data_IF_908844456901
#
_entry.id   IF_908844456901
#
_cell.length_a   1.000
_cell.length_b   1.000
_cell.length_c   1.000
_cell.angle_alpha   90.00
_cell.angle_beta   90.00
_cell.angle_gamma   90.00
#
_symmetry.space_group_name_H-M   'P 1'
#
loop_
_entity.id
_entity.type
_entity.pdbx_description
1 polymer ?
#
# COMPACT_ATOMS: atom_id res chain seq x y z
N UNK A 1 24.90 5.58 5.36
CA UNK A 1 24.58 4.52 5.85
C UNK A 1 25.60 3.83 6.54
N UNK A 2 25.60 2.71 5.52
CA UNK A 2 26.99 1.80 5.90
C UNK A 2 28.23 1.96 6.74
N UNK A 3 28.86 3.25 6.21
CA UNK A 3 30.16 3.55 6.88
C UNK A 3 30.29 3.98 8.03
N UNK A 4 29.11 4.71 8.92
CA UNK A 4 29.36 4.58 10.22
C UNK A 4 29.27 3.04 11.03
N UNK A 5 28.16 2.33 10.48
CA UNK A 5 28.31 1.04 10.84
C UNK A 5 29.77 -0.20 10.95
N UNK A 6 30.25 0.14 9.67
CA UNK A 6 31.62 -0.03 9.63
C UNK A 6 32.77 0.47 9.90
N UNK A 7 32.40 1.93 10.77
CA UNK A 7 33.53 2.33 11.34
C UNK A 7 33.70 1.42 13.10
N UNK A 8 31.94 1.85 13.50
CA UNK A 8 31.90 0.84 14.32
C UNK A 8 32.57 -0.37 14.81
N UNK A 9 32.20 -1.34 13.68
CA UNK A 9 32.32 -2.48 13.88
C UNK A 9 33.69 -2.26 13.83
N UNK A 10 34.51 -2.04 12.89
CA UNK A 10 36.11 -2.11 12.66
C UNK A 10 36.91 -1.87 13.99
N UNK A 11 36.37 -0.25 14.97
CA UNK A 11 37.27 -0.26 16.23
C UNK A 11 36.93 -1.28 16.98
N UNK A 12 35.44 -1.56 16.91
CA UNK A 12 35.28 -2.19 18.51
C UNK A 12 35.77 -3.30 18.34
N UNK A 13 36.71 -3.75 17.08
CA UNK A 13 37.18 -5.40 17.01
C UNK A 13 38.77 -5.16 18.14
N UNK A 14 39.13 -3.43 18.09
CA UNK A 14 40.39 -3.08 18.83
C UNK A 14 40.05 -3.05 20.55
N UNK A 15 39.07 -2.51 20.89
CA UNK A 15 38.50 -2.00 21.98
C UNK A 15 37.25 -3.23 22.64
N UNK A 16 37.24 -4.20 23.11
CA UNK A 16 36.31 -5.07 23.63
C UNK A 16 35.32 -4.65 24.49
N UNK A 17 35.06 -3.28 25.03
CA UNK A 17 34.34 -2.68 26.18
C UNK A 17 33.22 -2.45 24.93
N UNK A 18 33.22 -2.12 23.66
CA UNK A 18 32.43 -1.66 22.60
C UNK A 18 32.16 -2.65 22.14
N UNK A 19 32.35 -4.08 22.10
CA UNK A 19 32.58 -4.82 21.25
C UNK A 19 30.93 -6.27 21.55
N UNK A 20 29.98 -6.50 20.40
CA UNK A 20 29.27 -6.84 20.35
C UNK A 20 29.21 -7.87 19.53
N UNK A 21 29.35 -9.39 20.09
CA UNK A 21 29.52 -10.13 19.08
C UNK A 21 28.55 -10.57 17.80
N UNK A 22 27.01 -10.09 18.70
CA UNK A 22 25.33 -10.37 17.38
C UNK A 22 25.80 -9.72 16.58
N UNK A 23 26.46 -8.18 16.75
CA UNK A 23 25.67 -6.80 16.06
C UNK A 23 27.02 -7.18 14.93
N UNK A 24 28.26 -7.98 15.57
CA UNK A 24 29.13 -8.07 14.17
C UNK A 24 28.86 -9.03 13.55
N UNK A 25 27.76 -10.18 13.34
CA UNK A 25 27.03 -11.19 12.62
C UNK A 25 25.89 -10.31 12.04
N UNK A 26 25.19 -9.46 12.35
CA UNK A 26 24.60 -8.92 11.33
C UNK A 26 25.53 -7.61 10.69
N UNK A 27 26.31 -6.93 11.04
CA UNK A 27 26.87 -6.40 9.94
C UNK A 27 27.08 -7.14 8.75
N UNK A 28 28.15 -8.55 9.33
CA UNK A 28 28.57 -9.32 8.32
C UNK A 28 27.58 -9.90 7.19
N UNK A 29 26.60 -10.13 7.85
CA UNK A 29 25.49 -10.79 7.17
C UNK A 29 24.99 -9.28 6.19
N UNK A 30 24.42 -8.35 6.42
CA UNK A 30 24.63 -7.32 5.61
C UNK A 30 25.51 -7.17 4.63
N UNK A 31 26.87 -7.08 4.54
CA UNK A 31 28.19 -6.77 4.05
C UNK A 31 28.37 -8.11 3.14
N UNK A 32 28.12 -9.12 3.01
CA UNK A 32 28.49 -10.12 2.81
C UNK A 32 29.22 -10.25 1.50
N UNK A 33 28.51 -9.29 0.27
CA UNK A 33 28.73 -9.30 -1.23
C UNK A 33 30.20 -8.94 -0.88
N UNK A 34 30.42 -8.23 -0.33
CA UNK A 34 32.46 -7.69 0.03
C UNK A 34 32.74 -8.24 0.66
N UNK A 35 32.15 -9.35 1.31
CA UNK A 35 33.27 -10.64 2.35
C UNK A 35 33.65 -11.95 1.35
N UNK A 36 33.00 -11.83 0.46
CA UNK A 36 32.84 -13.31 -0.46
C UNK A 36 34.12 -13.53 -1.23
N UNK A 37 34.77 -12.33 -1.33
CA UNK A 37 36.28 -12.48 -2.14
C UNK A 37 37.02 -13.14 -1.23
N UNK A 38 37.08 -13.16 0.43
CA UNK A 38 38.12 -14.24 0.86
C UNK A 38 37.69 -15.80 0.94
N UNK A 39 37.24 -16.11 0.08
CA UNK A 39 37.09 -17.73 -0.06
C UNK A 39 36.43 -18.66 0.83
N UNK A 40 35.82 -17.94 1.93
CA UNK A 40 35.18 -18.31 3.00
C UNK A 40 33.68 -18.53 2.73
N UNK A 41 32.87 -20.06 3.00
CA UNK A 41 31.63 -19.96 3.22
C UNK A 41 31.00 -18.76 4.05
N UNK A 42 29.53 -18.50 4.02
CA UNK A 42 29.17 -17.51 4.90
C UNK A 42 29.19 -18.01 6.21
N UNK A 43 28.48 -19.55 6.70
CA UNK A 43 28.28 -20.29 7.16
C UNK A 43 29.45 -20.49 8.33
N UNK A 44 30.54 -20.47 7.74
CA UNK A 44 32.24 -20.88 8.34
C UNK A 44 32.41 -19.47 8.92
N UNK A 45 32.35 -18.52 8.15
CA UNK A 45 32.49 -16.88 8.86
C UNK A 45 31.69 -16.73 9.91
N UNK A 46 30.41 -17.12 9.81
CA UNK A 46 29.25 -16.86 11.11
C UNK A 46 30.14 -17.56 12.26
N UNK A 47 30.71 -19.08 11.94
CA UNK A 47 30.57 -20.17 12.96
C UNK A 47 31.67 -19.61 13.52
N UNK A 48 33.28 -19.43 12.90
CA UNK A 48 34.16 -18.70 13.67
C UNK A 48 34.29 -17.54 14.49
N UNK A 49 33.32 -16.44 13.91
CA UNK A 49 32.68 -15.74 15.03
C UNK A 49 31.72 -16.37 15.76
N UNK A 50 31.13 -17.06 15.98
CA UNK A 50 30.80 -17.90 17.20
C UNK A 50 31.54 -18.52 18.45
N UNK A 51 32.69 -18.58 17.94
CA UNK A 51 33.68 -19.81 18.91
C UNK A 51 34.50 -18.20 19.60
N UNK A 52 34.62 -16.70 18.95
CA UNK A 52 35.52 -16.06 19.43
C UNK A 52 35.04 -15.87 20.96
N UNK A 53 36.01 -15.81 21.70
CA UNK A 53 35.62 -16.08 23.13
C UNK A 53 36.29 -14.05 23.02
N UNK A 54 37.55 -14.07 22.46
CA UNK A 54 38.32 -12.81 22.70
C UNK A 54 38.71 -12.75 21.65
N UNK A 55 38.72 -11.21 21.07
CA UNK A 55 39.65 -10.47 19.97
C UNK A 55 41.23 -10.22 20.76
N UNK A 56 41.61 -11.09 20.27
CA UNK A 56 43.37 -11.05 20.76
C UNK A 56 44.15 -10.43 19.70
N UNK A 57 43.96 -8.63 19.19
CA UNK A 57 44.35 -8.11 18.11
C UNK A 57 45.54 -7.32 18.74
N UNK A 58 46.23 -8.33 19.83
CA UNK A 58 47.72 -7.31 20.19
C UNK A 58 48.78 -7.27 19.24
N UNK A 59 48.77 -8.38 18.02
CA UNK A 59 49.73 -7.91 16.89
C UNK A 59 49.21 -7.02 15.87
N UNK A 60 48.14 -6.42 15.70
CA UNK A 60 47.70 -5.71 14.74
C UNK A 60 47.44 -4.12 15.33
N UNK A 61 47.46 -3.40 14.76
CA UNK A 61 47.37 -2.03 15.34
C UNK A 61 46.07 -1.48 14.29
N UNK A 62 45.06 -0.63 14.65
CA UNK A 62 43.95 -0.01 14.03
C UNK A 62 45.10 0.82 12.93
N UNK A 63 44.80 0.88 11.26
CA UNK A 63 44.90 1.57 9.91
C UNK A 63 44.18 2.93 10.64
N UNK A 64 45.43 3.88 10.84
CA UNK A 64 44.90 5.53 10.94
C UNK A 64 44.18 5.90 9.78
N UNK A 65 44.97 5.48 8.50
CA UNK A 65 44.80 6.24 7.23
C UNK A 65 43.15 5.93 6.60
N UNK A 66 42.20 4.56 7.13
CA UNK A 66 41.42 4.38 6.76
C UNK A 66 40.32 5.32 8.07
N UNK A 67 40.86 4.98 9.43
CA UNK A 67 39.83 5.40 10.18
C UNK A 67 40.10 7.18 9.24
N UNK A 68 40.85 8.03 9.69
CA UNK A 68 40.98 9.24 9.13
C UNK A 68 40.15 9.66 7.70
N UNK A 69 40.52 9.25 6.79
CA UNK A 69 39.25 8.65 5.86
C UNK A 69 37.87 8.10 6.12
N UNK A 70 37.53 7.71 7.19
CA UNK A 70 36.33 7.53 7.46
C UNK A 70 35.33 8.55 8.20
N UNK A 71 36.49 9.15 8.65
CA UNK A 71 35.90 10.07 9.87
C UNK A 71 35.49 11.43 8.99
N UNK A 72 36.31 12.02 7.86
CA UNK A 72 36.02 13.18 7.04
C UNK A 72 35.02 13.05 6.29
N UNK A 73 34.80 11.63 5.91
CA UNK A 73 33.56 11.19 4.83
C UNK A 73 32.26 11.21 5.96
N UNK A 74 31.95 11.42 7.37
CA UNK A 74 31.37 10.77 8.04
C UNK A 74 30.95 12.48 8.52
N UNK A 75 31.86 13.44 8.53
CA UNK A 75 31.73 14.92 8.45
C UNK A 75 30.46 15.46 7.34
N UNK A 76 30.69 14.76 6.50
CA UNK A 76 28.83 15.05 5.53
C UNK A 76 27.85 15.12 5.98
N UNK A 77 27.47 14.23 6.89
CA UNK A 77 26.48 13.11 7.09
C UNK A 77 26.04 13.94 8.95
N UNK A 78 24.86 14.62 9.13
CA UNK A 78 24.65 15.60 10.14
C UNK A 78 24.77 14.57 11.66
N UNK A 79 25.20 14.72 12.94
CA UNK A 79 25.32 13.84 14.34
C UNK A 79 24.08 13.24 14.36
N UNK A 80 23.27 14.57 14.65
CA UNK A 80 21.70 13.60 14.81
C UNK A 80 21.57 12.32 13.67
N UNK A 81 21.89 12.24 12.35
CA UNK A 81 21.34 10.83 11.54
C UNK A 81 22.49 9.99 11.80
N UNK A 82 23.49 10.77 12.51
CA UNK A 82 24.87 9.50 12.90
C UNK A 82 24.33 8.42 13.83
N UNK A 83 23.98 9.68 14.77
CA UNK A 83 23.51 8.92 15.82
C UNK A 83 22.52 7.43 16.08
N UNK A 84 21.30 8.20 15.09
CA UNK A 84 20.19 7.56 14.53
C UNK A 84 20.43 6.38 14.20
N UNK A 85 21.36 6.73 13.27
CA UNK A 85 21.90 5.16 12.43
C UNK A 85 22.35 4.23 13.43
N UNK A 86 23.49 4.72 14.20
CA UNK A 86 24.15 3.87 15.25
C UNK A 86 23.04 3.42 16.22
N UNK A 87 22.03 4.15 16.91
CA UNK A 87 21.37 3.23 17.96
C UNK A 87 20.45 1.97 16.76
N UNK A 88 19.57 2.90 15.80
CA UNK A 88 19.20 1.71 15.07
C UNK A 88 19.70 0.57 14.50
N UNK A 89 21.48 0.79 14.60
CA UNK A 89 21.89 -0.64 14.80
C UNK A 89 22.66 -1.63 15.94
N UNK A 90 22.89 -0.93 16.78
CA UNK A 90 22.92 -1.37 17.74
C UNK A 90 22.01 -1.88 19.03
N UNK A 91 20.51 -1.44 18.19
CA UNK A 91 19.58 -2.17 18.69
C UNK A 91 18.67 -3.37 17.63
N UNK A 92 19.71 -3.73 16.48
CA UNK A 92 19.70 -4.87 15.60
C UNK A 92 19.97 -6.26 15.96
N UNK A 93 20.55 -6.34 17.02
CA UNK A 93 20.54 -7.92 18.01
C UNK A 93 18.95 -8.45 18.25
N UNK A 94 18.43 -7.77 18.34
CA UNK A 94 17.22 -8.15 19.14
C UNK A 94 15.93 -7.72 17.58
N UNK A 95 15.40 -9.02 17.88
CA UNK A 95 14.55 -9.52 16.61
C UNK A 95 13.82 -8.33 16.46
N UNK A 96 13.28 -7.65 15.30
CA UNK A 96 12.04 -7.04 14.87
C UNK A 96 10.45 -7.59 15.02
N UNK A 97 9.65 -7.37 16.07
CA UNK A 97 8.43 -7.65 16.42
C UNK A 97 7.98 -7.15 15.38
N UNK A 98 6.91 -8.27 14.92
CA UNK A 98 6.14 -7.45 14.13
C UNK A 98 4.64 -7.37 14.47
N UNK A 99 3.92 -6.71 13.26
CA UNK A 99 2.34 -6.61 14.30
C UNK A 99 1.80 -6.68 13.10
N UNK A 100 1.14 -7.76 13.31
CA UNK A 100 0.13 -8.66 12.41
C UNK A 100 -0.92 -8.13 12.06
N UNK A 101 -0.82 -7.03 11.44
CA UNK A 101 -2.92 -6.59 11.17
C UNK A 101 -3.90 -7.61 10.19
N UNK A 102 -3.31 -8.59 9.35
CA UNK A 102 -4.44 -9.36 8.98
C UNK A 102 -5.08 -10.42 9.98
N UNK A 103 -4.15 -10.56 11.56
CA UNK A 103 -5.02 -10.99 12.45
C UNK A 103 -6.43 -10.36 12.71
N UNK A 104 -5.88 -9.40 13.19
CA UNK A 104 -7.10 -8.22 13.51
C UNK A 104 -7.85 -8.09 12.63
N UNK A 105 -7.13 -8.22 11.13
CA UNK A 105 -8.60 -8.03 10.01
C UNK A 105 -9.68 -9.11 9.87
N UNK A 106 -8.89 -10.28 10.30
CA UNK A 106 -9.57 -11.62 10.12
C UNK A 106 -9.53 -12.10 8.79
N UNK A 107 -10.14 -12.97 8.48
CA UNK A 107 -9.98 -13.90 6.85
C UNK A 107 -10.72 -13.43 5.93
N UNK A 108 -12.03 -12.57 6.70
CA UNK A 108 -12.90 -11.98 5.42
C UNK A 108 -11.94 -10.88 4.46
N UNK A 109 -10.43 -10.29 5.02
CA UNK A 109 -9.19 -9.53 4.46
C UNK A 109 -8.51 -10.28 3.29
N UNK A 110 -8.85 -11.70 3.16
CA UNK A 110 -7.94 -12.67 1.94
C UNK A 110 -9.12 -12.32 1.25
N UNK A 111 -10.06 -11.67 0.99
CA UNK A 111 -10.79 -11.56 0.00
C UNK A 111 -11.31 -10.07 -0.45
N UNK A 112 -11.06 -9.34 0.07
CA UNK A 112 -10.74 -7.90 -0.42
C UNK A 112 -9.78 -7.51 -0.51
N UNK A 113 -8.24 -7.83 0.02
CA UNK A 113 -6.98 -7.86 -0.45
C UNK A 113 -6.47 -8.07 -1.34
N UNK A 114 -5.96 -7.82 -2.31
CA UNK A 114 -4.61 -8.73 -2.93
C UNK A 114 -3.32 -8.60 -2.27
N UNK A 115 -2.77 -9.98 -2.72
CA UNK A 115 -1.41 -10.66 -2.10
C UNK A 115 -0.29 -9.27 -2.06
N UNK A 116 -0.68 -8.15 -2.91
CA UNK A 116 0.32 -7.55 -3.20
C UNK A 116 0.34 -6.02 -2.57
N UNK A 117 -1.08 -5.81 -1.32
CA UNK A 117 -1.12 -5.12 -0.74
C UNK A 117 -0.09 -5.43 0.77
N UNK A 118 0.21 -4.80 0.78
CA UNK A 118 1.74 -4.70 2.05
C UNK A 118 0.82 -4.79 3.67
N UNK A 119 -0.32 -5.07 3.71
CA UNK A 119 -1.29 -5.26 4.92
C UNK A 119 -0.92 -6.50 5.74
N UNK A 120 -0.08 -7.16 5.70
CA UNK A 120 0.30 -8.73 6.44
C UNK A 120 0.80 -8.32 7.59
N UNK A 121 1.80 -7.35 7.71
CA UNK A 121 2.51 -6.58 9.23
C UNK A 121 3.17 -5.36 8.65
N UNK A 122 3.03 -4.92 9.47
CA UNK A 122 4.00 -3.49 10.28
C UNK A 122 5.38 -3.67 11.07
N UNK A 123 6.36 -3.32 10.90
CA UNK A 123 7.31 -3.54 12.33
C UNK A 123 6.53 -2.77 13.34
N UNK A 124 6.31 -3.51 14.59
CA UNK A 124 5.67 -3.05 15.87
C UNK A 124 6.46 -1.65 16.50
N UNK A 125 7.84 -1.86 15.94
CA UNK A 125 7.78 -0.11 16.44
C UNK A 125 7.36 1.01 16.01
N UNK A 126 6.57 0.63 14.34
CA UNK A 126 5.84 1.63 13.96
C UNK A 126 4.23 1.56 14.43
N UNK A 127 4.32 1.24 15.64
CA UNK A 127 2.78 0.82 16.34
C UNK A 127 2.73 1.79 17.38
N UNK A 128 1.45 2.40 17.89
CA UNK A 128 1.20 3.22 18.98
C UNK A 128 1.52 2.34 20.13
N UNK A 129 1.87 1.40 20.61
CA UNK A 129 2.39 0.35 21.26
C UNK A 129 3.76 0.59 21.60
N UNK A 130 4.68 0.31 20.41
CA UNK A 130 6.11 -0.02 19.92
C UNK A 130 6.27 1.82 20.29
N UNK A 131 5.41 2.18 19.56
CA UNK A 131 6.53 3.79 19.71
C UNK A 131 6.69 4.14 21.47
N UNK A 132 5.45 3.53 22.29
CA UNK A 132 5.42 3.81 24.10
C UNK A 132 6.90 3.07 24.24
N UNK A 133 7.25 1.99 23.57
CA UNK A 133 8.20 1.06 24.18
C UNK A 133 9.38 1.76 23.65
N UNK A 134 9.70 2.71 22.29
CA UNK A 134 10.08 3.52 21.86
C UNK A 134 11.27 4.80 23.18
N UNK A 135 9.81 5.58 23.30
CA UNK A 135 10.28 6.67 24.15
C UNK A 135 10.66 6.13 25.29
N UNK A 136 9.77 5.03 26.20
CA UNK A 136 10.72 4.76 27.52
C UNK A 136 11.98 4.76 27.28
N UNK A 137 12.83 3.70 25.99
CA UNK A 137 14.21 3.69 26.57
C UNK A 137 14.83 4.67 25.26
N UNK A 138 14.53 5.81 24.73
CA UNK A 138 15.00 6.86 24.30
C UNK A 138 16.33 7.19 24.44
N UNK A 139 16.09 8.01 25.93
CA UNK A 139 17.00 8.97 26.56
C UNK A 139 17.96 7.96 26.79
N UNK A 140 18.31 6.27 27.64
CA UNK A 140 19.47 5.69 27.58
C UNK A 140 20.12 5.28 26.11
N UNK A 141 19.13 5.03 25.45
CA UNK A 141 19.99 4.46 23.81
C UNK A 141 20.32 5.61 23.25
N UNK A 142 19.89 6.92 23.33
CA UNK A 142 20.49 8.06 22.58
C UNK A 142 22.24 8.10 23.60
N UNK A 143 22.31 8.40 25.16
CA UNK A 143 23.27 8.37 25.74
C UNK A 143 24.66 7.41 25.24
N UNK A 144 23.52 6.18 25.16
CA UNK A 144 24.70 5.00 24.42
C UNK A 144 24.94 5.04 23.30
N UNK A 145 24.27 5.94 22.34
CA UNK A 145 24.91 6.15 21.10
C UNK A 145 25.95 6.87 21.11
N UNK A 146 25.83 8.15 21.66
CA UNK A 146 26.23 9.14 22.07
C UNK A 146 27.35 9.11 22.10
N UNK A 147 27.84 7.96 23.43
CA UNK A 147 29.08 7.68 24.11
C UNK A 147 29.98 6.95 23.01
N UNK A 148 29.26 5.71 22.08
CA UNK A 148 30.53 4.89 21.51
C UNK A 148 30.42 5.69 20.47
N UNK A 149 29.67 6.96 19.86
CA UNK A 149 29.90 8.09 18.55
C UNK A 149 31.26 8.68 18.93
N UNK A 150 31.33 9.35 20.38
CA UNK A 150 32.05 10.15 20.72
C UNK A 150 33.59 9.47 20.82
N UNK A 151 33.35 8.13 21.30
CA UNK A 151 34.61 7.58 21.03
C UNK A 151 35.16 6.84 19.95
N UNK A 152 34.26 6.74 18.94
CA UNK A 152 34.54 6.11 17.47
C UNK A 152 35.09 7.18 16.69
N UNK A 153 35.01 8.76 17.19
CA UNK A 153 35.29 9.39 16.27
C UNK A 153 36.57 10.50 16.93
N UNK A 154 36.85 10.17 18.16
CA UNK A 154 37.89 10.58 19.17
C UNK A 154 37.15 12.10 19.26
N UNK A 155 36.11 12.16 19.41
CA UNK A 155 35.71 13.65 19.43
C UNK A 155 35.04 14.23 20.47
N UNK A 156 35.18 15.02 21.54
CA UNK A 156 33.94 15.38 22.58
C UNK A 156 33.08 16.64 21.95
N UNK A 157 32.50 16.63 20.81
CA UNK A 157 31.29 17.63 20.74
C UNK A 157 30.31 18.15 22.01
N UNK A 158 29.94 19.35 21.67
CA UNK A 158 29.45 20.11 23.00
C UNK A 158 27.97 20.37 22.66
N UNK A 159 27.41 19.60 21.48
CA UNK A 159 26.21 19.78 21.39
C UNK A 159 25.31 19.26 22.25
N UNK A 160 24.14 20.16 22.43
CA UNK A 160 23.11 19.83 23.55
C UNK A 160 22.42 18.36 22.69
N UNK A 161 22.39 17.56 23.95
CA UNK A 161 21.57 16.29 24.16
C UNK A 161 19.95 16.19 23.60
N UNK A 162 19.42 17.38 24.53
CA UNK A 162 18.34 17.52 23.68
C UNK A 162 17.82 17.62 22.67
N UNK A 163 18.90 18.66 21.79
CA UNK A 163 18.56 18.90 20.44
C UNK A 163 18.92 17.72 19.80
N UNK A 164 19.63 16.65 20.10
CA UNK A 164 19.99 15.59 19.85
C UNK A 164 18.60 14.43 19.62
N UNK A 165 18.50 14.52 20.82
CA UNK A 165 17.13 13.25 20.98
C UNK A 165 16.04 14.12 20.63
N UNK A 166 15.28 14.90 20.26
CA UNK A 166 14.79 16.09 19.47
C UNK A 166 14.89 15.51 18.18
N UNK A 167 15.58 15.49 17.76
CA UNK A 167 16.11 15.12 16.06
C UNK A 167 15.64 14.08 15.88
N UNK A 168 16.50 13.10 16.86
CA UNK A 168 16.54 11.02 16.68
C UNK A 168 14.37 11.19 17.16
N UNK A 169 14.13 11.84 17.50
CA UNK A 169 12.69 11.84 17.86
C UNK A 169 11.67 12.27 16.46
N UNK A 170 12.06 13.26 15.72
CA UNK A 170 11.41 13.80 14.46
C UNK A 170 12.15 12.38 13.22
N UNK A 171 13.36 12.20 13.60
CA UNK A 171 13.56 10.97 11.92
C UNK A 171 12.88 9.81 12.21
N UNK A 172 12.45 9.45 13.62
CA UNK A 172 12.01 8.35 13.80
C UNK A 172 10.10 8.51 13.45
N UNK A 173 10.13 9.67 13.79
CA UNK A 173 8.28 9.96 13.48
C UNK A 173 8.11 10.18 12.18
N UNK A 174 8.98 10.36 11.03
CA UNK A 174 8.79 10.49 9.59
C UNK A 174 9.07 9.01 9.26
N UNK A 175 9.95 8.36 9.95
CA UNK A 175 9.65 6.46 9.38
C UNK A 175 8.68 6.33 9.70
N UNK A 176 8.29 6.30 10.77
CA UNK A 176 6.94 5.88 11.62
C UNK A 176 5.10 6.24 10.58
N UNK A 177 5.24 7.49 10.13
CA UNK A 177 4.34 7.85 9.05
C UNK A 177 4.83 7.30 7.95
N UNK A 178 6.03 7.38 7.44
CA UNK A 178 6.03 6.76 5.94
C UNK A 178 5.86 4.97 5.96
N UNK A 179 5.93 4.31 7.54
CA UNK A 179 5.61 2.85 7.39
C UNK A 179 3.98 3.00 6.81
N UNK A 180 3.16 4.06 7.47
CA UNK A 180 1.57 3.92 7.70
C UNK A 180 1.06 3.99 6.40
N UNK A 181 1.93 5.38 5.72
CA UNK A 181 2.04 6.13 4.33
C UNK A 181 1.84 5.06 3.10
N UNK A 182 2.74 4.21 3.35
CA UNK A 182 3.32 3.36 2.37
C UNK A 182 2.67 2.17 2.44
N UNK A 183 1.70 1.30 3.69
CA UNK A 183 0.66 0.57 3.54
C UNK A 183 -0.55 0.86 3.05
N UNK A 184 -1.47 2.65 3.22
CA UNK A 184 -2.02 3.14 2.11
C UNK A 184 -2.03 3.01 1.09
N UNK A 185 -1.20 2.98 0.51
CA UNK A 185 -0.41 3.40 -0.90
C UNK A 185 -0.48 1.84 -1.58
N UNK A 186 -0.03 1.09 -0.72
CA UNK A 186 -0.46 -0.39 -1.20
C UNK A 186 -1.50 -0.87 -1.58
N UNK A 187 -3.05 -0.41 -0.82
CA UNK A 187 -4.02 -1.30 -0.55
C UNK A 187 -4.46 -1.53 -2.76
N UNK A 188 -4.74 -2.66 -2.86
CA UNK A 188 -5.45 -3.20 -3.95
C UNK A 188 -6.50 -4.26 -3.83
N UNK A 189 -8.07 -4.44 -4.62
CA UNK A 189 -8.43 -5.20 -3.87
C UNK A 189 -7.94 -6.34 -5.09
N UNK A 190 -8.71 -7.37 -4.76
CA UNK A 190 -8.34 -8.75 -5.30
C UNK A 190 -9.27 -8.45 -6.70
N UNK A 191 -8.62 -9.64 -7.78
CA UNK A 191 -8.99 -9.94 -9.37
C UNK A 191 -9.55 -11.05 -9.15
N UNK A 192 -11.14 -10.95 -9.39
CA UNK A 192 -11.68 -12.69 -10.07
C UNK A 192 -12.08 -12.52 -11.10
N UNK A 193 -11.76 -13.70 -11.70
CA UNK A 193 -11.81 -14.51 -12.82
C UNK A 193 -13.76 -14.93 -12.82
N UNK A 194 -14.34 -14.99 -11.66
CA UNK A 194 -15.74 -15.97 -11.66
C UNK A 194 -16.58 -14.89 -11.21
N UNK A 195 -17.82 -14.17 -11.77
CA UNK A 195 -18.85 -13.47 -11.15
C UNK A 195 -19.17 -13.97 -9.60
N UNK A 196 -19.09 -14.71 -9.66
CA UNK A 196 -19.46 -15.40 -7.68
C UNK A 196 -18.69 -14.90 -6.73
N UNK A 197 -17.08 -15.29 -7.32
CA UNK A 197 -16.55 -14.57 -6.40
C UNK A 197 -15.80 -12.77 -6.69
N UNK A 198 -16.40 -12.00 -7.29
CA UNK A 198 -16.50 -10.28 -7.64
C UNK A 198 -17.67 -10.16 -6.14
N UNK A 199 -18.94 -10.79 -7.11
CA UNK A 199 -20.05 -10.61 -6.19
C UNK A 199 -19.90 -10.67 -4.54
N UNK A 200 -19.10 -11.83 -4.20
CA UNK A 200 -19.23 -12.03 -2.69
C UNK A 200 -18.06 -11.34 -2.33
N UNK A 201 -17.03 -11.05 -2.92
CA UNK A 201 -15.93 -9.43 -2.29
C UNK A 201 -17.12 -8.56 -2.61
N UNK A 202 -18.04 -7.66 -3.23
CA UNK A 202 -18.60 -6.78 -2.85
C UNK A 202 -19.73 -7.12 -1.86
N UNK A 203 -20.20 -8.10 -2.01
CA UNK A 203 -21.25 -8.55 -0.42
C UNK A 203 -20.30 -8.38 0.38
N UNK A 204 -19.45 -8.85 0.68
CA UNK A 204 -18.10 -8.49 2.01
C UNK A 204 -18.06 -6.85 2.26
N UNK A 205 -17.48 -6.33 1.16
CA UNK A 205 -17.39 -4.86 1.41
C UNK A 205 -18.53 -4.24 1.73
N UNK A 206 -19.40 -4.22 1.28
CA UNK A 206 -21.20 -3.67 1.62
C UNK A 206 -21.24 -3.51 2.89
N UNK A 207 -20.67 -5.11 3.94
CA UNK A 207 -21.32 -4.33 5.28
C UNK A 207 -20.39 -3.48 5.72
N UNK A 208 -21.48 -2.58 6.69
CA UNK A 208 -20.96 -1.54 7.43
C UNK A 208 -19.64 -2.00 8.78
N UNK A 209 -19.65 -3.17 8.34
CA UNK A 209 -18.40 -3.74 9.84
C UNK A 209 -17.00 -4.34 8.54
N UNK A 210 -16.79 -3.85 7.57
CA UNK A 210 -16.18 -4.49 6.25
C UNK A 210 -14.72 -4.31 6.73
N UNK A 211 -13.58 -5.38 6.36
CA UNK A 211 -12.28 -5.50 6.57
C UNK A 211 -11.31 -3.92 5.94
N UNK A 212 -12.06 -3.00 5.06
CA UNK A 212 -11.32 -1.66 4.73
C UNK A 212 -11.51 -0.92 5.90
N UNK A 213 -12.96 -0.37 6.73
CA UNK A 213 -13.55 0.23 7.32
C UNK A 213 -12.40 -0.52 8.98
N UNK A 214 -12.18 -1.45 8.91
CA UNK A 214 -11.45 -2.63 10.33
C UNK A 214 -10.15 -1.93 9.98
N UNK A 215 -9.84 -2.42 9.18
CA UNK A 215 -8.14 -0.95 8.49
C UNK A 215 -7.92 -0.15 9.35
N UNK A 216 -9.16 0.80 8.57
CA UNK A 216 -9.35 2.09 9.03
C UNK A 216 -9.12 2.48 10.49
N UNK A 217 -9.98 1.91 11.12
CA UNK A 217 -9.87 1.96 12.17
C UNK A 217 -8.57 1.79 13.37
N UNK A 218 -7.48 0.98 12.75
CA UNK A 218 -6.12 0.12 13.18
C UNK A 218 -4.92 1.46 12.37
N UNK A 219 -5.44 1.85 11.66
CA UNK A 219 -4.65 3.28 11.38
C UNK A 219 -4.59 4.10 12.19
N UNK A 220 -6.38 4.84 12.20
CA UNK A 220 -6.70 5.68 13.08
C UNK A 220 -6.24 5.56 14.05
N UNK A 221 -6.38 4.38 14.94
CA UNK A 221 -5.70 4.22 16.29
C UNK A 221 -4.25 4.16 16.66
N UNK A 222 -3.63 4.05 15.93
CA UNK A 222 -2.27 4.33 15.26
C UNK A 222 -1.32 5.33 15.29
N UNK A 223 -2.44 6.41 14.08
CA UNK A 223 -1.67 7.51 13.77
C UNK A 223 -2.35 8.77 14.31
N UNK A 224 -3.52 8.37 15.24
CA UNK A 224 -4.01 9.77 16.12
C UNK A 224 -3.21 9.84 17.20
N UNK A 225 -1.86 10.48 16.96
CA UNK A 225 -0.48 10.91 18.32
C UNK A 225 -1.09 11.53 19.15
N UNK A 226 -2.33 12.40 18.87
CA UNK A 226 -2.74 12.95 20.22
C UNK A 226 -3.14 12.68 21.30
N UNK A 227 -2.64 11.70 21.89
CA UNK A 227 -2.83 11.04 22.94
C UNK A 227 -2.59 11.34 24.18
N UNK A 228 -3.57 11.66 24.97
CA UNK A 228 -2.91 11.95 27.02
C UNK A 228 -1.98 10.74 27.23
N UNK A 229 -2.04 9.69 27.18
CA UNK A 229 -1.15 8.66 27.50
C UNK A 229 0.47 9.00 26.69
N UNK A 230 0.17 8.77 25.38
CA UNK A 230 1.40 8.73 24.49
C UNK A 230 2.32 10.46 24.69
N UNK A 231 1.49 11.58 24.98
CA UNK A 231 1.78 12.65 25.16
C UNK A 231 2.67 12.40 26.56
N UNK A 232 2.35 12.08 27.51
CA UNK A 232 2.47 12.19 28.72
C UNK A 232 4.10 11.45 29.03
N UNK A 233 4.18 10.26 28.11
CA UNK A 233 5.21 9.59 28.14
C UNK A 233 6.36 10.15 26.96
N UNK A 234 5.84 10.99 26.08
CA UNK A 234 7.26 11.76 25.20
C UNK A 234 7.51 12.89 26.11
N UNK A 235 6.37 13.08 27.15
CA UNK A 235 6.93 14.63 27.91
C UNK A 235 7.92 13.84 28.97
N UNK A 236 8.21 12.67 29.41
CA UNK A 236 9.08 12.36 30.59
C UNK A 236 10.31 12.29 29.45
N UNK A 237 10.82 12.64 28.94
CA UNK A 237 11.95 12.74 27.69
C UNK A 237 12.56 14.01 28.09
N UNK A 238 11.61 14.67 29.07
CA UNK A 238 12.58 16.15 29.24
C UNK A 238 12.84 17.04 28.58
N UNK A 239 12.06 17.40 27.23
CA UNK A 239 12.16 18.13 26.07
C UNK A 239 11.34 18.92 25.91
N UNK A 240 11.24 19.80 25.14
CA UNK A 240 10.17 20.77 25.08
C UNK A 240 9.01 20.19 24.67
N UNK A 241 8.24 20.22 25.43
CA UNK A 241 6.11 19.77 25.65
C UNK A 241 5.66 20.37 24.10
N UNK A 242 6.04 21.62 23.78
CA UNK A 242 5.42 22.30 23.25
C UNK A 242 5.67 21.90 21.50
N UNK A 243 7.39 21.51 21.26
CA UNK A 243 7.99 21.18 20.19
C UNK A 243 7.50 19.67 19.83
N UNK A 244 7.46 18.62 20.67
CA UNK A 244 6.80 17.42 21.26
C UNK A 244 5.48 17.46 20.50
N UNK A 245 4.52 18.08 20.70
CA UNK A 245 3.05 18.17 20.56
C UNK A 245 2.88 18.94 19.27
N UNK A 246 3.61 19.75 18.53
CA UNK A 246 3.76 19.90 17.63
C UNK A 246 4.15 18.81 16.41
N UNK A 247 5.01 17.72 16.58
CA UNK A 247 5.55 17.17 15.48
C UNK A 247 4.81 15.94 15.44
N UNK A 248 3.48 15.50 17.02
CA UNK A 248 2.51 14.60 17.34
C UNK A 248 1.28 14.64 15.98
N UNK A 249 1.42 16.27 16.37
CA UNK A 249 -0.13 16.46 15.57
C UNK A 249 0.62 16.71 13.70
N UNK A 250 2.01 16.87 13.68
CA UNK A 250 2.17 17.18 12.31
C UNK A 250 1.86 15.66 11.55
N UNK A 251 2.33 14.19 12.29
CA UNK A 251 2.19 13.34 11.89
C UNK A 251 0.20 12.72 12.06
N UNK A 252 0.00 13.39 13.19
CA UNK A 252 -1.47 13.42 13.04
C UNK A 252 -2.60 13.78 12.06
N UNK A 253 -1.95 14.79 11.54
CA UNK A 253 -2.42 15.62 10.75
C UNK A 253 -2.21 15.11 9.19
N UNK A 254 -1.27 14.42 9.10
CA UNK A 254 -0.99 13.56 7.80
C UNK A 254 -2.27 12.78 7.49
N UNK A 255 -2.90 12.24 8.27
CA UNK A 255 -3.87 11.37 8.36
C UNK A 255 -5.28 11.52 8.35
N UNK A 256 -5.70 13.11 9.09
CA UNK A 256 -6.94 13.46 9.14
C UNK A 256 -8.11 13.00 8.22
N UNK A 257 -7.46 13.05 6.94
CA UNK A 257 -8.94 12.61 6.05
C UNK A 257 -9.42 11.01 6.39
N UNK A 258 -8.16 10.12 6.71
CA UNK A 258 -8.48 8.98 7.52
C UNK A 258 -9.50 8.82 8.78
N UNK A 259 -8.91 9.51 9.77
CA UNK A 259 -9.52 9.76 11.07
C UNK A 259 -11.14 9.90 11.36
N UNK A 260 -11.34 10.61 9.91
CA UNK A 260 -12.83 11.78 9.91
C UNK A 260 -13.70 10.43 9.38
N UNK A 261 -13.04 9.44 8.73
CA UNK A 261 -14.19 8.27 8.26
C UNK A 261 -14.40 7.41 8.90
N UNK A 262 -13.55 7.04 10.00
CA UNK A 262 -13.90 6.39 11.52
C UNK A 262 -14.29 6.68 12.69
N UNK A 263 -14.36 8.21 13.10
CA UNK A 263 -14.49 8.49 14.02
C UNK A 263 -16.17 9.38 14.18
N UNK A 264 -17.09 8.18 14.79
CA UNK A 264 -18.42 7.99 14.55
C UNK A 264 -19.01 9.01 15.83
N UNK A 265 -17.73 9.33 16.95
CA UNK A 265 -18.38 10.41 17.87
C UNK A 265 -17.25 10.47 18.57
N UNK A 266 -16.10 11.06 18.37
CA UNK A 266 -14.95 10.90 18.96
C UNK A 266 -15.03 12.69 19.68
N UNK A 267 -15.56 12.49 21.50
CA UNK A 267 -16.06 14.17 21.81
C UNK A 267 -14.70 14.88 21.99
N UNK A 268 -13.73 14.02 21.74
CA UNK A 268 -12.20 14.47 21.96
C UNK A 268 -11.04 14.86 21.16
N UNK A 269 -11.79 15.28 19.53
CA UNK A 269 -11.02 16.44 19.08
C UNK A 269 -10.82 17.92 19.30
N UNK A 270 -10.15 17.54 20.19
CA UNK A 270 -9.82 19.10 20.84
C UNK A 270 -9.27 19.86 19.75
N UNK A 271 -10.38 20.81 19.06
CA UNK A 271 -10.20 21.74 17.95
C UNK A 271 -11.50 22.46 17.52
N UNK A 272 -12.55 22.64 17.81
CA UNK A 272 -13.56 23.39 17.32
C UNK A 272 -14.69 22.64 15.88
N UNK A 273 -15.02 20.88 16.40
CA UNK A 273 -15.69 20.33 16.19
C UNK A 273 -17.58 20.27 16.82
N UNK A 274 -18.19 21.55 16.17
CA UNK A 274 -19.70 21.53 16.59
C UNK A 274 -20.03 19.83 17.30
N UNK A 275 -20.53 20.21 18.11
CA UNK A 275 -21.27 18.74 19.07
C UNK A 275 -22.44 18.37 17.99
N UNK A 276 -22.78 17.86 17.31
CA UNK A 276 -24.49 17.69 16.57
C UNK A 276 -24.36 17.36 15.22
N UNK A 277 -23.40 17.79 14.78
CA UNK A 277 -23.36 17.42 12.88
C UNK A 277 -22.53 16.29 12.98
N UNK A 278 -23.24 15.35 12.45
CA UNK A 278 -22.36 14.30 11.94
C UNK A 278 -22.01 14.84 10.34
N UNK A 279 -20.51 14.71 10.66
CA UNK A 279 -19.88 15.12 9.78
C UNK A 279 -20.13 14.57 8.04
N UNK A 280 -20.36 14.88 6.92
CA UNK A 280 -20.66 14.16 5.67
C UNK A 280 -19.38 13.27 5.45
N UNK A 281 -18.51 13.44 6.02
CA UNK A 281 -17.48 12.22 5.60
C UNK A 281 -17.80 10.89 6.62
N UNK A 282 -18.58 11.02 7.58
CA UNK A 282 -19.24 9.71 8.25
C UNK A 282 -20.07 9.36 7.82
N UNK A 283 -20.92 9.64 6.65
CA UNK A 283 -21.99 9.09 5.97
C UNK A 283 -21.43 8.72 4.35
N UNK A 284 -19.78 9.10 3.84
CA UNK A 284 -19.15 8.28 3.21
C UNK A 284 -19.25 7.24 2.94
N UNK A 285 -18.76 6.43 3.99
CA UNK A 285 -18.47 4.81 4.26
C UNK A 285 -20.24 4.24 4.03
N UNK A 286 -21.19 5.04 4.94
CA UNK A 286 -22.23 4.12 4.97
C UNK A 286 -22.99 4.21 3.24
N UNK A 287 -22.64 5.37 2.50
CA UNK A 287 -23.19 5.37 0.82
C UNK A 287 -22.34 4.60 0.04
N UNK A 288 -21.18 4.24 0.36
CA UNK A 288 -20.41 3.52 -0.20
C UNK A 288 -20.78 2.04 -0.17
N UNK A 289 -21.05 1.65 1.35
CA UNK A 289 -21.70 0.49 1.46
C UNK A 289 -23.16 0.20 0.38
N UNK A 290 -23.57 1.22 0.65
CA UNK A 290 -25.03 1.08 -0.38
C UNK A 290 -24.68 0.87 -2.04
N UNK A 291 -24.04 2.06 -2.59
CA UNK A 291 -23.49 1.67 -3.99
C UNK A 291 -22.51 0.57 -4.09
N UNK A 292 -21.83 -0.23 -2.97
CA UNK A 292 -21.33 -1.61 -3.28
C UNK A 292 -22.38 -2.48 -3.80
N UNK A 293 -23.55 -2.11 -2.94
CA UNK A 293 -24.63 -3.61 -2.69
C UNK A 293 -25.57 -2.89 -4.48
N UNK A 294 -25.58 -1.64 -4.88
CA UNK A 294 -26.27 -1.72 -5.83
C UNK A 294 -25.49 -2.25 -7.73
N UNK A 295 -23.85 -1.96 -7.30
CA UNK A 295 -23.23 -2.60 -7.94
C UNK A 295 -22.81 -3.82 -8.22
N UNK A 296 -23.14 -4.66 -6.87
CA UNK A 296 -23.30 -6.01 -6.69
C UNK A 296 -24.96 -6.72 -7.12
N UNK A 297 -25.48 -6.14 -7.10
CA UNK A 297 -26.95 -5.98 -7.69
C UNK A 297 -26.96 -6.22 -9.07
N UNK A 298 -26.41 -4.66 -9.37
CA UNK A 298 -26.61 -4.62 -11.21
C UNK A 298 -25.72 -5.93 -12.31
N UNK A 299 -24.94 -6.52 -11.16
CA UNK A 299 -24.06 -7.38 -12.06
C UNK A 299 -25.08 -8.72 -11.94
N UNK A 300 -25.57 -8.72 -10.57
CA UNK A 300 -26.09 -9.92 -10.72
C UNK A 300 -27.63 -9.77 -12.06
N UNK A 301 -28.24 -8.80 -12.19
CA UNK A 301 -29.50 -8.67 -12.78
C UNK A 301 -28.64 -8.40 -14.46
N UNK A 302 -27.67 -8.01 -14.13
CA UNK A 302 -27.40 -8.01 -16.09
C UNK A 302 -27.35 -9.34 -16.69
N UNK A 303 -27.14 -10.36 -15.69
CA UNK A 303 -26.48 -11.70 -15.95
C UNK A 303 -27.83 -12.65 -15.97
N UNK A 304 -28.86 -11.89 -15.91
CA UNK A 304 -30.03 -12.86 -15.20
C UNK A 304 -30.94 -12.55 -16.76
N UNK A 305 -32.03 -13.42 -16.76
CA UNK A 305 -33.17 -13.29 -17.54
C UNK A 305 -34.19 -12.26 -17.04
N UNK A 306 -33.87 -10.85 -17.38
CA UNK A 306 -34.34 -9.92 -16.84
C UNK A 306 -35.36 -9.47 -18.29
N UNK A 307 -36.38 -8.63 -18.23
CA UNK A 307 -37.04 -7.69 -19.04
C UNK A 307 -36.25 -6.79 -19.97
N UNK A 308 -35.03 -7.17 -19.76
CA UNK A 308 -34.06 -6.10 -21.29
C UNK A 308 -33.54 -6.65 -22.10
N UNK A 309 -33.72 -6.13 -23.14
CA UNK A 309 -33.46 -6.54 -24.43
C UNK A 309 -32.44 -7.02 -24.67
N UNK A 310 -31.61 -7.86 -25.63
CA UNK A 310 -30.06 -8.16 -25.84
C UNK A 310 -29.36 -6.61 -26.67
N UNK A 311 -29.87 -6.10 -26.82
CA UNK A 311 -29.80 -4.39 -27.22
C UNK A 311 -29.62 -4.16 -26.28
N UNK A 312 -30.36 -3.85 -25.29
CA UNK A 312 -30.00 -2.59 -24.37
C UNK A 312 -28.85 -3.40 -23.65
N UNK A 313 -28.85 -4.15 -23.39
CA UNK A 313 -27.79 -4.95 -22.87
C UNK A 313 -26.45 -4.90 -23.13
N UNK A 314 -26.16 -5.18 -24.75
CA UNK A 314 -25.12 -4.76 -25.62
C UNK A 314 -24.63 -3.30 -25.48
N UNK A 315 -25.52 -2.67 -25.49
CA UNK A 315 -25.52 -0.96 -25.73
C UNK A 315 -25.04 -0.61 -24.25
N UNK A 316 -25.60 -1.13 -23.50
CA UNK A 316 -24.82 -0.82 -21.76
C UNK A 316 -23.36 -1.45 -21.37
N UNK A 317 -23.35 -2.26 -21.89
CA UNK A 317 -21.64 -3.08 -21.42
C UNK A 317 -20.70 -2.63 -22.47
N UNK A 318 -20.87 -1.80 -24.11
CA UNK A 318 -20.08 -1.21 -24.64
C UNK A 318 -20.07 0.78 -24.01
N UNK A 319 -20.42 0.60 -23.06
CA UNK A 319 -20.06 2.31 -22.65
C UNK A 319 -21.41 3.41 -23.32
N UNK A 320 -22.15 2.38 -24.19
CA UNK A 320 -23.67 3.28 -24.06
C UNK A 320 -23.69 4.14 -22.75
N UNK A 321 -24.88 5.28 -22.86
CA UNK A 321 -24.83 6.22 -21.75
C UNK A 321 -25.51 5.67 -20.86
N UNK A 322 -25.04 5.77 -19.53
CA UNK A 322 -25.23 5.79 -18.31
C UNK A 322 -25.35 7.25 -17.90
N UNK A 323 -26.73 6.86 -17.65
CA UNK A 323 -27.27 7.63 -16.75
C UNK A 323 -26.66 8.19 -15.47
N UNK A 324 -27.19 9.37 -14.76
CA UNK A 324 -26.19 9.46 -13.31
C UNK A 324 -27.18 8.95 -12.44
N UNK A 325 -27.85 8.12 -12.47
CA UNK A 325 -28.52 6.96 -11.78
C UNK A 325 -27.74 5.81 -11.40
N UNK A 326 -26.95 5.47 -12.55
CA UNK A 326 -26.52 4.38 -12.82
C UNK A 326 -25.50 3.65 -12.12
N UNK A 327 -25.58 2.40 -11.56
CA UNK A 327 -24.80 1.98 -9.84
C UNK A 327 -23.46 2.22 -9.88
N UNK A 328 -22.66 2.18 -11.32
CA UNK A 328 -21.40 2.08 -11.47
C UNK A 328 -21.08 3.90 -11.79
N UNK A 329 -22.00 4.98 -12.71
CA UNK A 329 -21.53 6.23 -12.62
C UNK A 329 -21.62 6.79 -11.13
N UNK A 330 -23.01 6.32 -9.86
CA UNK A 330 -22.82 7.11 -8.42
C UNK A 330 -21.37 6.95 -7.68
N UNK A 331 -21.06 5.48 -7.85
CA UNK A 331 -20.30 5.33 -7.22
C UNK A 331 -18.90 5.89 -7.35
N UNK A 332 -18.83 5.77 -8.50
CA UNK A 332 -17.02 6.47 -9.40
C UNK A 332 -17.57 8.36 -8.71
N UNK A 333 -18.86 8.97 -9.01
CA UNK A 333 -18.75 10.29 -8.45
C UNK A 333 -18.32 10.11 -6.68
N UNK A 334 -18.87 9.50 -5.97
CA UNK A 334 -19.06 9.50 -4.51
C UNK A 334 -17.13 8.65 -3.78
N UNK A 335 -16.67 7.95 -4.40
CA UNK A 335 -15.06 7.57 -4.52
C UNK A 335 -14.69 8.93 -4.70
N UNK A 336 -14.18 9.87 -5.33
CA UNK A 336 -13.61 11.15 -5.48
C UNK A 336 -13.64 12.01 -4.41
N UNK A 337 -14.34 11.71 -3.74
CA UNK A 337 -14.27 12.37 -2.17
C UNK A 337 -13.57 11.63 -0.65
N UNK A 338 -12.62 10.49 -1.36
CA UNK A 338 -11.97 9.79 -0.59
C UNK A 338 -10.27 10.37 -0.56
N UNK A 339 -9.64 9.83 0.34
CA UNK A 339 -8.48 9.97 0.13
C UNK A 339 -7.75 9.24 -0.76
N UNK A 340 -6.69 9.76 -1.69
CA UNK A 340 -6.46 9.13 -2.96
C UNK A 340 -5.97 7.72 -3.33
N UNK A 341 -5.57 7.21 -1.89
CA UNK A 341 -5.45 6.05 -1.58
C UNK A 341 -6.80 4.98 -1.77
N UNK A 342 -7.95 5.20 -1.30
CA UNK A 342 -9.04 4.46 -0.87
C UNK A 342 -9.90 5.11 -2.33
N UNK A 343 -9.46 5.71 -2.92
CA UNK A 343 -9.91 5.98 -4.32
C UNK A 343 -9.53 5.72 -5.41
N UNK A 344 -7.98 4.91 -5.29
CA UNK A 344 -7.30 3.92 -6.15
C UNK A 344 -8.11 3.01 -5.86
N UNK A 345 -8.22 2.09 -4.66
CA UNK A 345 -8.40 0.84 -4.33
C UNK A 345 -10.19 0.48 -4.81
N UNK A 346 -10.55 1.70 -4.47
CA UNK A 346 -12.12 1.45 -4.80
C UNK A 346 -12.58 1.80 -6.52
N UNK A 347 -11.78 2.61 -7.01
CA UNK A 347 -11.47 2.63 -8.30
C UNK A 347 -11.26 1.43 -9.31
N UNK A 348 -10.27 0.48 -9.44
CA UNK A 348 -9.68 -0.76 -9.34
C UNK A 348 -10.94 -1.40 -8.93
N UNK A 349 -11.88 -1.54 -7.50
CA UNK A 349 -12.54 -2.37 -7.45
C UNK A 349 -13.96 -2.12 -8.56
N UNK A 350 -13.74 -1.01 -8.69
CA UNK A 350 -15.47 -0.87 -10.25
C UNK A 350 -14.95 -1.36 -11.44
N UNK A 351 -13.41 -1.28 -11.76
CA UNK A 351 -13.03 -1.40 -12.96
C UNK A 351 -13.09 -3.39 -13.07
N UNK A 352 -12.69 -3.92 -11.60
CA UNK A 352 -12.66 -5.37 -11.84
C UNK A 352 -14.26 -5.62 -12.17
N UNK A 353 -15.30 -5.18 -11.40
CA UNK A 353 -16.80 -5.13 -11.36
C UNK A 353 -17.53 -5.11 -13.04
N UNK A 354 -16.70 -3.67 -13.08
CA UNK A 354 -17.34 -3.70 -14.86
C UNK A 354 -16.73 -4.50 -15.99
N UNK A 355 -15.43 -5.43 -15.40
CA UNK A 355 -15.62 -6.17 -16.55
C UNK A 355 -16.39 -7.44 -16.58
N UNK A 356 -17.12 -7.66 -15.47
CA UNK A 356 -17.96 -8.71 -15.97
C UNK A 356 -19.45 -8.36 -16.49
N UNK A 357 -19.59 -7.23 -16.48
CA UNK A 357 -20.70 -6.35 -17.52
C UNK A 357 -20.01 -6.68 -18.75
N UNK A 358 -19.05 -5.96 -19.25
CA UNK A 358 -18.24 -5.91 -19.84
C UNK A 358 -18.76 -7.45 -20.68
N UNK A 359 -17.93 -8.43 -20.52
CA UNK A 359 -17.68 -9.80 -20.62
C UNK A 359 -18.96 -10.36 -21.06
N UNK A 360 -19.76 -10.07 -20.11
CA UNK A 360 -21.24 -10.70 -20.65
C UNK A 360 -21.81 -9.85 -21.73
N UNK A 361 -21.72 -9.06 -21.60
CA UNK A 361 -22.52 -8.14 -22.99
C UNK A 361 -21.49 -8.24 -24.34
N UNK A 362 -20.12 -8.23 -24.29
CA UNK A 362 -19.33 -8.78 -25.85
C UNK A 362 -19.92 -10.01 -25.73
N UNK A 363 -19.97 -11.07 -25.18
CA UNK A 363 -20.99 -12.71 -25.51
C UNK A 363 -22.18 -12.21 -26.23
N UNK A 364 -22.78 -11.33 -25.43
CA UNK A 364 -24.06 -11.71 -26.45
C UNK A 364 -23.96 -10.71 -27.79
N UNK A 365 -22.81 -9.53 -27.70
CA UNK A 365 -22.70 -9.07 -29.06
C UNK A 365 -21.83 -10.13 -29.99
N UNK A 366 -21.08 -10.73 -29.78
CA UNK A 366 -20.51 -11.84 -30.77
C UNK A 366 -21.49 -13.00 -31.18
N UNK A 367 -22.45 -13.33 -30.23
CA UNK A 367 -24.11 -14.14 -30.81
C UNK A 367 -25.02 -13.18 -31.70
N UNK A 368 -24.78 -12.18 -31.52
CA UNK A 368 -25.69 -11.40 -32.32
C UNK A 368 -25.36 -11.01 -33.32
N UNK A 369 -23.70 -10.86 -34.09
CA UNK A 369 -22.85 -10.98 -35.04
C UNK A 369 -22.94 -11.81 -35.49
N UNK A 370 -22.89 -12.92 -34.98
CA UNK A 370 -22.63 -14.75 -35.19
C UNK A 370 -24.49 -14.47 -36.22
N UNK A 371 -25.59 -14.56 -35.34
CA UNK A 371 -27.29 -14.81 -35.98
C UNK A 371 -27.61 -13.59 -36.85
N UNK A 372 -26.85 -12.17 -36.36
CA UNK A 372 -27.53 -11.29 -37.41
C UNK A 372 -26.60 -11.08 -38.99
N UNK A 373 -25.56 -11.41 -39.01
CA UNK A 373 -24.64 -10.89 -39.87
C UNK A 373 -23.82 -12.11 -40.31
N UNK A 374 -23.53 -12.49 -39.57
CA UNK A 374 -22.24 -13.46 -40.15
C UNK A 374 -22.87 -15.13 -40.52
N UNK A 375 -23.60 -15.55 -40.63
CA UNK A 375 -24.75 -16.49 -40.93
C UNK A 375 -25.33 -16.35 -42.12
N UNK A 376 -26.12 -14.95 -42.08
CA UNK A 376 -26.85 -14.31 -43.33
C UNK A 376 -25.69 -14.09 -44.38
N UNK A 377 -24.58 -13.87 -44.20
CA UNK A 377 -23.51 -13.86 -45.03
C UNK A 377 -23.06 -14.76 -45.31
N UNK A 378 -22.46 -16.08 -44.92
CA UNK A 378 -22.67 -17.07 -45.50
C UNK A 378 -23.50 -18.16 -46.11
N UNK A 379 -24.89 -17.98 -45.66
CA UNK A 379 -25.77 -18.67 -46.50
C UNK A 379 -26.18 -18.32 -47.96
N UNK A 380 -26.18 -16.98 -47.57
CA UNK A 380 -26.90 -15.72 -48.55
C UNK A 380 -25.91 -14.81 -50.00
N UNK A 381 -24.56 -14.95 -49.10
CA UNK A 381 -23.93 -14.31 -49.98
C UNK A 381 -22.14 -15.10 -50.45
N UNK A 382 -21.65 -15.37 -49.22
CA UNK A 382 -20.54 -16.04 -49.63
C UNK A 382 -20.61 -17.52 -50.67
N UNK A 383 -21.73 -18.36 -50.78
CA UNK A 383 -21.26 -19.47 -52.18
C UNK A 383 -21.09 -18.63 -53.44
N UNK A 384 -21.94 -17.70 -53.65
CA UNK A 384 -22.03 -17.01 -54.78
C UNK A 384 -20.75 -16.03 -55.42
N UNK A 385 -20.58 -15.75 -56.72
CA UNK A 385 -19.78 -15.11 -57.50
C UNK A 385 -20.12 -13.15 -57.16
N UNK A 386 -18.85 -13.09 -57.10
CA UNK A 386 -17.90 -12.93 -56.97
C UNK A 386 -17.23 -13.01 -55.38
N UNK A 387 -17.77 -13.46 -54.35
CA UNK A 387 -17.42 -14.14 -52.88
C UNK A 387 -16.78 -15.49 -53.08
N UNK A 388 -17.39 -16.25 -54.12
CA UNK A 388 -16.91 -17.51 -54.56
C UNK A 388 -16.60 -17.62 -55.86
N UNK A 389 -14.92 -17.97 -56.56
CA UNK A 389 -14.99 -17.60 -58.01
C UNK A 389 -15.30 -18.88 -58.36
N UNK A 390 -15.30 -20.01 -57.75
CA UNK A 390 -15.23 -21.05 -58.07
C UNK A 390 -17.51 -21.24 -58.52
N UNK A 391 -17.76 -20.37 -57.93
CA UNK A 391 -19.25 -20.25 -58.28
C UNK A 391 -19.96 -20.50 -59.22
N UNK A 392 -20.81 -21.23 -59.99
CA UNK A 392 -21.27 -21.51 -61.41
C UNK A 392 -22.40 -20.45 -61.27
N UNK A 393 -22.54 -19.63 -60.12
CA UNK A 393 -24.15 -19.02 -60.17
C UNK A 393 -23.56 -17.30 -59.57
N UNK A 394 -23.96 -16.26 -60.15
CA UNK A 394 -23.96 -14.53 -59.76
C UNK A 394 -24.61 -14.24 -58.41
N UNK A 395 -24.29 -13.53 -57.53
CA UNK A 395 -25.05 -12.99 -56.69
C UNK A 395 -25.81 -11.98 -57.27
N UNK A 396 -27.10 -12.07 -56.96
CA UNK A 396 -28.04 -11.42 -57.35
C UNK A 396 -28.07 -10.16 -56.73
N UNK A 397 -27.98 -8.92 -57.70
CA UNK A 397 -28.38 -7.66 -56.99
C UNK A 397 -29.17 -7.44 -56.08
N UNK A 398 -30.25 -8.23 -56.12
CA UNK A 398 -31.36 -7.86 -54.78
C UNK A 398 -30.82 -8.74 -53.39
N UNK A 399 -30.08 -9.53 -53.55
CA UNK A 399 -29.16 -10.10 -52.01
C UNK A 399 -28.20 -9.21 -52.05
N UNK A 400 -27.45 -8.87 -52.63
CA UNK A 400 -26.60 -7.90 -52.58
C UNK A 400 -26.89 -6.65 -51.72
N UNK A 401 -27.81 -6.07 -52.05
CA UNK A 401 -28.67 -4.78 -51.50
C UNK A 401 -29.05 -5.01 -50.52
N UNK A 402 -29.67 -6.41 -50.62
CA UNK A 402 -30.18 -6.81 -48.85
C UNK A 402 -29.48 -6.66 -47.72
N UNK A 403 -28.39 -7.80 -48.66
CA UNK A 403 -27.07 -7.08 -47.37
C UNK A 403 -26.28 -5.77 -47.09
N UNK A 404 -25.78 -5.50 -47.97
CA UNK A 404 -24.70 -4.52 -48.01
C UNK A 404 -25.56 -3.34 -48.42
N UNK A 405 -27.12 -3.30 -48.60
CA UNK A 405 -27.21 -1.65 -49.03
C UNK A 405 -27.78 -0.61 -47.85
N UNK A 406 -28.12 0.42 -48.07
CA UNK A 406 -28.32 1.39 -47.10
C UNK A 406 -29.30 1.09 -45.57
N UNK A 407 -30.11 0.00 -46.37
CA UNK A 407 -31.08 -0.90 -45.12
C UNK A 407 -30.78 -1.90 -45.14
N UNK A 408 -29.69 -2.59 -45.45
CA UNK A 408 -29.54 -3.51 -45.74
C UNK A 408 -28.68 -3.93 -44.00
N UNK A 409 -28.99 -5.57 -44.25
CA UNK A 409 -28.21 -6.45 -42.63
C UNK A 409 -27.17 -6.00 -41.86
N UNK A 410 -26.04 -5.62 -43.10
CA UNK A 410 -24.64 -4.93 -42.61
C UNK A 410 -25.02 -3.80 -41.61
N UNK A 411 -25.41 -2.82 -42.63
CA UNK A 411 -25.86 -1.57 -41.79
C UNK A 411 -26.69 -1.67 -40.31
N UNK A 412 -28.29 -2.30 -40.93
CA UNK A 412 -28.80 -2.18 -39.69
C UNK A 412 -27.95 -2.84 -38.41
N UNK A 413 -27.67 -4.20 -38.77
CA UNK A 413 -26.37 -4.16 -37.33
C UNK A 413 -25.67 -3.43 -36.86
N UNK A 414 -25.04 -2.29 -37.25
CA UNK A 414 -23.90 -1.59 -37.22
C UNK A 414 -25.23 -0.42 -36.71
N UNK A 415 -26.37 0.16 -37.09
CA UNK A 415 -27.02 1.04 -36.54
C UNK A 415 -27.79 0.81 -34.95
N UNK A 416 -27.89 -0.60 -34.97
CA UNK A 416 -28.43 -1.04 -34.25
C UNK A 416 -27.72 -0.98 -32.65
N UNK A 417 -26.16 -1.89 -33.03
CA UNK A 417 -25.01 -2.20 -31.89
C UNK A 417 -24.34 -0.85 -31.65
N UNK A 418 -23.74 -0.53 -32.40
CA UNK A 418 -22.45 0.42 -32.59
C UNK A 418 -22.88 1.94 -32.75
N UNK A 419 -23.70 2.57 -33.29
CA UNK A 419 -24.44 3.86 -33.29
C UNK A 419 -23.91 4.81 -32.41
N UNK A 420 -23.89 4.16 -30.88
CA UNK A 420 -23.59 5.21 -29.97
C UNK A 420 -22.26 4.93 -29.09
N UNK A 421 -21.78 4.20 -29.74
CA UNK A 421 -20.37 3.65 -29.10
C UNK A 421 -19.11 4.29 -29.93
#
# INVERSE_FOLDING_TARGET
>A
ENLIKTLYMYRSLFEQKYFNKEILKIWINENWNTLSKYSISKDDFLEGVDELKQFNLKSFTEDENSIHTGKRKLESISRTQRIYILLNFLNSDKPKEKYLIKEDLGFAANSVFSNNSQITSIDKIYTKVGMMDFLNDLNQQVDTAINIESWMLDNNFKENKNTLTMGILKLYLSEYQNAWQNLLASLQPVRYNTKEAMVNELNILSKKENPLYSLLKIVSSNTNLNDAVLLTQAYNLGLNAGEIRSNFIGVSNAFTQYHKLVNKNTLLSVGNIEVGKGTDDEKILDILNTNITNMSNKIIDFSSNNNQSAEEKISYALGGNKDANDPFAVFQMNIKKLPNDLERYYSQLSNYSWNFIENHGISLFNTAWINEVYNPFVNDIAPYYPFNDESVADLSMDSFKTFFGRNGTLNSFYKKYLNNV
#
